data_IF_659885662576
#
_entry.id   IF_659885662576
#
_cell.length_a   1.000
_cell.length_b   1.000
_cell.length_c   1.000
_cell.angle_alpha   90.00
_cell.angle_beta   90.00
_cell.angle_gamma   90.00
#
_symmetry.space_group_name_H-M   'P 1'
#
loop_
_entity.id
_entity.type
_entity.pdbx_description
1 polymer ?
#
# COMPACT_ATOMS: atom_id res chain seq x y z
N UNK A 1 -28.20 1.87 76.33
CA UNK A 1 -26.97 3.13 75.96
C UNK A 1 -26.54 2.21 74.69
N UNK A 2 -27.32 2.55 73.71
CA UNK A 2 -26.24 1.65 72.00
C UNK A 2 -26.06 2.89 71.32
N UNK A 3 -24.87 2.98 71.41
CA UNK A 3 -24.25 3.60 70.32
C UNK A 3 -24.13 3.08 69.06
N UNK A 4 -25.43 4.07 67.81
CA UNK A 4 -25.06 3.75 66.40
C UNK A 4 -24.02 4.29 66.33
N UNK A 5 -23.26 3.57 65.20
CA UNK A 5 -22.53 4.39 64.80
C UNK A 5 -22.63 4.55 62.70
N UNK A 6 -22.89 5.40 62.36
CA UNK A 6 -22.73 5.43 60.68
C UNK A 6 -22.18 5.34 59.50
N UNK A 7 -21.99 4.89 59.27
CA UNK A 7 -20.84 4.47 58.51
C UNK A 7 -21.33 5.38 56.79
N UNK A 8 -20.38 6.40 56.73
CA UNK A 8 -20.40 7.24 55.42
C UNK A 8 -19.70 6.56 54.51
N UNK A 9 -20.32 5.72 52.92
CA UNK A 9 -19.20 5.78 52.13
C UNK A 9 -19.00 6.54 51.12
N UNK A 10 -18.01 6.77 50.80
CA UNK A 10 -17.96 7.85 49.81
C UNK A 10 -17.71 7.16 48.91
N UNK A 11 -18.62 7.32 47.78
CA UNK A 11 -18.53 6.68 46.77
C UNK A 11 -17.56 7.80 45.24
N UNK A 12 -16.13 7.10 45.17
CA UNK A 12 -15.08 8.24 44.80
C UNK A 12 -15.78 7.64 43.17
N UNK A 13 -16.55 8.77 42.41
CA UNK A 13 -16.61 8.40 40.67
C UNK A 13 -15.27 8.77 40.18
N UNK A 14 -14.69 7.91 39.83
CA UNK A 14 -13.16 7.46 39.05
C UNK A 14 -13.97 8.03 37.61
N UNK A 15 -13.81 9.77 37.37
CA UNK A 15 -13.89 10.09 35.74
C UNK A 15 -12.44 10.03 35.02
N UNK A 16 -13.01 8.53 34.22
CA UNK A 16 -11.62 8.81 33.50
C UNK A 16 -11.94 9.30 32.23
N UNK A 17 -11.24 10.66 32.27
CA UNK A 17 -10.88 11.50 31.07
C UNK A 17 -10.54 10.45 29.69
N UNK A 18 -11.47 10.51 28.61
CA UNK A 18 -11.04 10.41 27.74
C UNK A 18 -9.76 10.33 26.82
N UNK A 19 -8.81 9.27 26.86
CA UNK A 19 -7.32 9.55 26.18
C UNK A 19 -7.54 10.08 25.07
N UNK A 20 -7.26 11.27 24.47
CA UNK A 20 -7.25 12.08 23.46
C UNK A 20 -6.63 11.22 22.53
N UNK A 21 -7.34 10.81 21.63
CA UNK A 21 -5.87 10.10 20.48
C UNK A 21 -5.30 11.31 20.10
N UNK A 22 -3.77 10.13 20.10
CA UNK A 22 -2.69 11.33 19.24
C UNK A 22 -3.02 11.38 17.66
N UNK A 23 -2.53 13.06 17.15
CA UNK A 23 -2.47 12.66 15.45
C UNK A 23 -1.91 11.74 15.52
N UNK A 24 -1.92 11.30 14.34
CA UNK A 24 -0.99 10.32 13.44
C UNK A 24 -0.50 11.11 12.18
N UNK A 25 1.31 10.36 12.16
CA UNK A 25 2.02 11.42 11.25
C UNK A 25 2.12 10.86 10.47
N UNK A 26 1.85 11.80 8.78
CA UNK A 26 1.56 11.26 7.38
C UNK A 26 2.54 11.44 6.40
N UNK A 27 3.42 10.89 5.66
CA UNK A 27 3.96 11.10 4.56
C UNK A 27 3.24 10.46 3.61
N UNK A 28 3.73 11.40 2.31
CA UNK A 28 2.98 11.19 1.09
C UNK A 28 3.81 11.34 0.10
N UNK A 29 4.42 10.32 -0.68
CA UNK A 29 4.67 10.23 -1.77
C UNK A 29 3.87 10.80 -2.93
N UNK A 30 4.93 11.22 -4.02
CA UNK A 30 4.64 12.08 -5.06
C UNK A 30 5.23 12.00 -6.23
N UNK A 31 4.60 12.29 -7.56
CA UNK A 31 4.84 11.90 -8.60
C UNK A 31 4.02 12.83 -9.68
N UNK A 32 4.64 13.68 -10.52
CA UNK A 32 3.92 14.67 -11.78
C UNK A 32 4.75 16.41 -11.44
N UNK A 33 3.39 16.64 -12.28
CA UNK A 33 3.24 18.24 -12.03
C UNK A 33 3.13 18.94 -10.76
N UNK A 34 4.21 19.74 -10.68
CA UNK A 34 4.21 20.27 -9.26
C UNK A 34 4.76 19.74 -7.94
N UNK A 35 5.01 18.09 -8.55
CA UNK A 35 5.33 17.59 -7.20
C UNK A 35 7.51 18.01 -6.66
N UNK A 36 7.52 18.52 -5.61
CA UNK A 36 8.82 18.51 -5.06
C UNK A 36 9.32 17.45 -4.20
N UNK A 37 8.88 16.43 -3.72
CA UNK A 37 9.24 15.53 -2.90
C UNK A 37 8.66 14.52 -2.38
N UNK A 38 8.75 14.54 -1.25
CA UNK A 38 7.65 13.50 -0.11
C UNK A 38 7.16 14.57 1.18
N UNK A 39 6.28 14.92 1.37
CA UNK A 39 5.36 15.62 1.97
C UNK A 39 4.96 15.38 2.91
N UNK A 40 4.81 15.77 4.21
CA UNK A 40 4.43 15.29 5.58
C UNK A 40 3.59 16.23 6.40
N UNK A 41 2.51 15.68 7.04
CA UNK A 41 1.21 16.34 7.55
C UNK A 41 0.85 15.41 8.92
N UNK A 42 -0.06 15.82 9.80
CA UNK A 42 -0.73 14.70 10.41
C UNK A 42 -2.39 15.12 10.31
N UNK A 43 -2.48 13.74 11.01
CA UNK A 43 -4.18 13.50 10.82
C UNK A 43 -4.59 13.28 12.53
N UNK A 44 -5.41 14.22 12.40
CA UNK A 44 -6.58 13.64 13.74
C UNK A 44 -7.61 12.57 13.71
N UNK A 45 -7.64 11.47 14.15
CA UNK A 45 -8.66 10.61 14.17
C UNK A 45 -9.99 10.65 14.72
N UNK A 46 -9.79 11.81 15.86
CA UNK A 46 -11.21 11.96 16.34
C UNK A 46 -11.79 12.22 15.50
N UNK A 47 -11.24 13.74 14.68
CA UNK A 47 -12.26 14.71 13.78
C UNK A 47 -11.72 14.46 12.57
N UNK A 48 -10.98 13.97 11.93
CA UNK A 48 -10.75 13.91 10.73
C UNK A 48 -9.83 15.02 10.02
N UNK A 49 -9.30 15.49 10.90
CA UNK A 49 -8.57 16.62 10.32
C UNK A 49 -6.96 16.91 10.21
N UNK A 50 -6.47 17.08 9.08
CA UNK A 50 -4.77 17.50 8.74
C UNK A 50 -4.65 18.69 8.86
N UNK A 51 -3.91 18.47 9.30
CA UNK A 51 -2.23 19.99 9.35
C UNK A 51 -2.25 20.27 8.20
N UNK A 52 -1.59 21.11 7.32
CA UNK A 52 -1.04 21.72 6.21
C UNK A 52 0.12 20.95 5.75
N UNK A 53 0.09 20.23 4.64
CA UNK A 53 0.73 19.41 4.09
C UNK A 53 2.39 20.03 4.20
N UNK A 54 3.50 20.02 4.55
CA UNK A 54 4.99 20.48 4.45
C UNK A 54 5.90 19.48 3.42
N UNK A 55 6.94 20.35 2.72
CA UNK A 55 7.72 19.38 2.23
C UNK A 55 8.51 19.18 3.18
N UNK A 56 8.88 17.74 3.30
CA UNK A 56 9.88 17.22 3.83
C UNK A 56 11.04 16.77 3.83
N UNK A 57 11.35 16.18 2.27
CA UNK A 57 12.43 15.85 1.28
C UNK A 57 12.39 15.87 0.14
N UNK A 58 13.12 17.30 -0.59
CA UNK A 58 12.84 17.55 -2.00
C UNK A 58 14.04 16.44 -2.16
N UNK A 59 12.60 15.40 -3.44
CA UNK A 59 13.56 14.40 -4.50
C UNK A 59 12.41 14.27 -5.52
N UNK A 60 12.74 14.06 -6.73
CA UNK A 60 12.46 13.75 -7.95
C UNK A 60 11.29 12.34 -7.71
N UNK A 61 10.12 12.15 -8.20
CA UNK A 61 9.03 11.07 -8.29
C UNK A 61 9.47 10.43 -7.24
N UNK A 62 9.28 10.54 -5.85
CA UNK A 62 9.16 9.69 -4.42
C UNK A 62 7.48 9.00 -4.34
N UNK A 63 7.41 8.34 -6.17
CA UNK A 63 6.39 7.14 -5.75
C UNK A 63 5.73 6.26 -5.28
N UNK A 64 6.66 5.56 -4.21
CA UNK A 64 6.04 4.95 -3.45
C UNK A 64 7.60 5.08 -1.90
N UNK A 65 6.66 4.72 -0.48
CA UNK A 65 7.45 4.86 0.73
C UNK A 65 7.36 3.64 1.75
N UNK A 66 7.99 3.26 2.14
CA UNK A 66 8.04 2.43 3.40
C UNK A 66 9.19 2.56 3.96
N UNK A 67 8.51 1.73 5.44
CA UNK A 67 9.21 2.21 7.18
C UNK A 67 10.32 0.84 6.76
N UNK A 68 11.12 1.34 7.31
CA UNK A 68 12.15 -0.18 8.17
C UNK A 68 11.31 -0.53 9.31
N UNK A 69 11.44 -2.11 9.96
CA UNK A 69 10.78 -2.71 10.95
C UNK A 69 11.59 -1.98 12.44
N UNK A 70 12.63 -1.25 11.91
CA UNK A 70 12.70 -0.62 13.70
C UNK A 70 12.33 0.69 13.97
N UNK A 71 10.97 1.59 12.83
CA UNK A 71 10.46 2.44 12.94
C UNK A 71 11.04 3.92 12.94
N UNK A 72 12.64 3.73 12.40
CA UNK A 72 12.76 5.06 12.43
C UNK A 72 13.94 5.52 11.02
N UNK A 73 13.48 4.29 10.23
CA UNK A 73 13.75 4.80 8.97
C UNK A 73 12.99 4.56 7.88
N UNK A 74 12.55 5.11 7.23
CA UNK A 74 11.98 5.96 5.85
C UNK A 74 12.94 5.61 4.57
N UNK A 75 12.29 4.67 3.65
CA UNK A 75 12.92 4.71 1.99
C UNK A 75 11.78 4.61 1.15
N UNK A 76 12.24 5.46 0.08
CA UNK A 76 11.72 5.85 -0.92
C UNK A 76 12.31 5.46 -2.18
N UNK A 77 11.78 4.47 -3.50
CA UNK A 77 12.17 5.18 -4.60
C UNK A 77 12.66 6.36 -4.95
N UNK A 78 13.06 6.60 -6.21
CA UNK A 78 13.07 8.20 -6.34
C UNK A 78 14.01 8.58 -7.52
N UNK A 79 14.11 10.03 -8.06
CA UNK A 79 15.08 10.64 -9.08
C UNK A 79 16.19 11.44 -8.49
N UNK A 80 16.84 11.45 -9.14
CA UNK A 80 18.02 12.59 -8.66
C UNK A 80 18.76 13.09 -10.08
N UNK A 81 19.98 13.69 -9.76
CA UNK A 81 20.66 14.11 -11.00
C UNK A 81 22.23 13.02 -10.95
N UNK A 82 21.68 12.46 -12.12
CA UNK A 82 22.82 11.34 -12.74
C UNK A 82 21.81 9.87 -12.01
N UNK A 83 21.04 9.86 -11.40
CA UNK A 83 20.41 8.81 -11.16
C UNK A 83 18.81 8.05 -10.58
N UNK A 84 18.52 7.34 -10.52
CA UNK A 84 17.30 6.82 -10.16
C UNK A 84 17.42 5.80 -9.46
N UNK A 85 16.51 5.05 -8.23
CA UNK A 85 16.99 3.86 -7.31
C UNK A 85 15.91 4.04 -6.07
N UNK A 86 16.73 3.56 -5.02
CA UNK A 86 16.09 3.78 -3.68
C UNK A 86 17.09 4.40 -2.68
N UNK A 87 16.40 5.47 -1.89
CA UNK A 87 16.75 6.23 -0.72
C UNK A 87 16.51 5.93 0.28
N UNK A 88 16.98 6.34 1.46
CA UNK A 88 17.01 6.42 2.83
C UNK A 88 16.95 7.18 3.85
N UNK A 89 16.31 7.30 4.60
CA UNK A 89 15.94 8.71 5.64
C UNK A 89 15.90 8.44 6.95
N UNK A 90 16.04 9.31 7.89
CA UNK A 90 16.23 9.22 8.83
C UNK A 90 15.05 9.81 9.41
N UNK A 91 13.59 9.30 10.08
CA UNK A 91 12.78 10.01 10.50
C UNK A 91 12.97 10.68 12.07
N UNK A 92 13.24 12.44 11.81
CA UNK A 92 13.29 13.25 12.87
C UNK A 92 11.78 13.43 13.47
N UNK A 93 12.11 14.22 14.60
CA UNK A 93 10.60 15.02 15.23
C UNK A 93 9.97 16.09 14.07
N UNK A 94 8.76 15.52 14.49
CA UNK A 94 7.68 16.92 13.56
C UNK A 94 7.55 16.26 11.80
N UNK A 95 8.08 14.66 11.35
CA UNK A 95 7.84 14.81 10.32
C UNK A 95 9.48 15.35 9.17
N UNK A 96 10.24 15.54 10.33
CA UNK A 96 11.54 16.31 9.49
C UNK A 96 12.01 14.61 8.88
N UNK A 97 12.50 15.18 7.10
CA UNK A 97 13.43 13.33 7.34
C UNK A 97 15.03 14.14 6.19
N UNK A 98 15.74 12.93 7.00
CA UNK A 98 17.43 13.41 6.10
C UNK A 98 17.82 12.33 6.09
N UNK A 99 17.60 12.27 4.68
CA UNK A 99 18.70 11.64 4.05
C UNK A 99 19.97 11.48 4.45
N UNK A 100 20.61 10.00 4.55
CA UNK A 100 22.12 9.01 5.28
C UNK A 100 21.82 8.03 3.85
N UNK A 101 21.25 8.19 2.97
CA UNK A 101 21.55 6.80 1.99
C UNK A 101 21.04 7.00 0.92
N UNK A 102 21.39 6.51 -0.64
CA UNK A 102 20.76 6.56 -1.63
C UNK A 102 21.94 5.26 -2.30
N UNK A 103 21.18 4.44 -3.64
CA UNK A 103 21.46 3.71 -4.14
C UNK A 103 21.08 3.78 -5.93
N UNK A 104 21.66 3.87 -6.70
CA UNK A 104 20.99 3.27 -7.73
C UNK A 104 20.77 2.40 -8.12
N UNK A 105 19.68 2.24 -9.20
CA UNK A 105 19.25 0.84 -10.10
C UNK A 105 19.47 0.90 -11.02
N UNK A 106 20.17 0.34 -11.90
CA UNK A 106 20.61 0.06 -13.13
C UNK A 106 19.74 0.03 -13.93
N UNK A 107 18.69 -0.45 -13.34
CA UNK A 107 17.04 -0.73 -14.45
C UNK A 107 16.21 0.25 -14.47
N UNK A 108 16.91 1.57 -13.54
CA UNK A 108 15.68 2.54 -13.68
C UNK A 108 15.32 2.56 -12.85
N UNK A 109 13.84 3.42 -12.66
CA UNK A 109 13.42 3.76 -11.10
C UNK A 109 12.35 3.11 -10.82
N UNK A 110 11.85 2.39 -9.17
CA UNK A 110 11.05 1.71 -9.08
C UNK A 110 9.55 2.35 -8.63
N UNK A 111 8.61 1.56 -9.01
CA UNK A 111 7.73 2.27 -8.93
C UNK A 111 6.64 1.74 -7.40
N UNK A 112 7.54 0.42 -6.75
CA UNK A 112 7.26 0.10 -5.58
C UNK A 112 8.15 -0.40 -5.05
N UNK A 113 7.69 -0.33 -3.02
CA UNK A 113 9.48 -0.62 -2.60
C UNK A 113 8.56 -1.29 -1.51
N UNK A 114 9.37 -2.09 -0.76
CA UNK A 114 9.10 -2.94 0.38
C UNK A 114 10.59 -3.70 1.17
N UNK A 115 10.19 -3.28 2.48
CA UNK A 115 11.74 -3.91 3.17
C UNK A 115 10.94 -5.11 3.86
N UNK A 116 12.26 -6.36 3.70
CA UNK A 116 11.62 -7.15 4.23
C UNK A 116 11.97 -7.21 5.61
N UNK A 117 10.71 -8.54 6.44
CA UNK A 117 10.48 -8.14 8.04
C UNK A 117 11.32 -8.36 8.64
N UNK A 118 12.86 -8.84 8.10
CA UNK A 118 14.42 -8.63 9.16
C UNK A 118 14.85 -7.80 9.14
N UNK A 119 14.46 -6.23 8.17
CA UNK A 119 15.17 -5.55 8.49
C UNK A 119 16.35 -5.60 7.34
N UNK A 120 16.84 -6.80 6.78
CA UNK A 120 18.38 -6.77 6.16
C UNK A 120 18.24 -6.50 5.05
N UNK A 121 17.30 -6.81 3.77
CA UNK A 121 17.19 -5.87 2.32
C UNK A 121 15.68 -5.37 2.13
N UNK A 122 16.47 -4.84 1.13
CA UNK A 122 14.32 -4.03 0.59
C UNK A 122 14.41 -4.68 -1.33
N UNK A 123 13.05 -4.87 -1.66
CA UNK A 123 12.98 -5.02 -3.13
C UNK A 123 12.13 -3.60 -3.30
N UNK A 124 12.90 -3.63 -4.68
CA UNK A 124 11.62 -2.65 -5.71
C UNK A 124 11.43 -2.84 -6.61
N UNK A 125 9.96 -2.99 -7.44
CA UNK A 125 9.62 -2.76 -8.50
C UNK A 125 10.04 -1.87 -9.51
N UNK A 126 11.05 -2.70 -10.88
CA UNK A 126 11.22 -1.86 -11.95
C UNK A 126 10.13 -2.00 -12.64
N UNK A 127 8.78 -1.54 -13.32
CA UNK A 127 7.51 -1.00 -14.12
C UNK A 127 8.13 -1.00 -15.25
N UNK A 128 9.14 0.10 -15.99
CA UNK A 128 10.17 0.15 -16.91
C UNK A 128 10.51 -0.39 -17.36
N UNK A 129 11.62 -1.06 -16.46
CA UNK A 129 12.78 -2.37 -16.77
C UNK A 129 12.37 -3.58 -17.13
N UNK A 130 11.39 -4.10 -16.16
CA UNK A 130 11.10 -5.36 -15.98
C UNK A 130 11.51 -5.96 -15.24
N UNK A 131 11.93 -5.70 -14.26
CA UNK A 131 13.00 -6.34 -13.20
C UNK A 131 12.40 -6.28 -11.79
N UNK A 132 13.18 -6.58 -10.81
CA UNK A 132 12.80 -6.42 -9.43
C UNK A 132 14.58 -6.60 -8.88
N UNK A 133 14.83 -5.39 -8.38
CA UNK A 133 15.77 -5.24 -7.49
C UNK A 133 15.64 -5.14 -6.20
N UNK A 134 16.98 -5.90 -6.09
CA UNK A 134 17.36 -6.37 -4.38
C UNK A 134 18.24 -5.18 -3.99
N UNK A 135 18.07 -5.07 -2.57
CA UNK A 135 19.27 -3.72 -1.97
C UNK A 135 19.85 -4.10 -0.78
N UNK A 136 20.75 -4.78 -0.40
CA UNK A 136 20.85 -5.25 0.67
C UNK A 136 21.01 -4.18 1.68
N UNK A 137 20.76 -4.24 2.89
CA UNK A 137 20.98 -3.25 3.99
C UNK A 137 21.83 -3.89 5.07
N UNK A 138 22.88 -2.98 5.03
CA UNK A 138 23.97 -3.06 6.42
C UNK A 138 23.51 -2.84 7.95
N UNK A 139 23.62 -2.65 9.16
CA UNK A 139 23.32 -2.92 10.41
C UNK A 139 22.28 -1.43 10.39
N UNK A 140 22.95 -0.83 9.93
CA UNK A 140 22.95 0.97 10.35
C UNK A 140 21.71 1.34 8.97
N UNK A 141 21.64 0.56 8.28
CA UNK A 141 20.17 0.77 7.04
C UNK A 141 20.65 1.37 5.86
N UNK A 142 22.20 1.39 5.91
CA UNK A 142 22.53 2.05 4.41
C UNK A 142 22.23 1.29 2.90
N UNK A 143 22.21 1.63 2.27
CA UNK A 143 21.70 0.78 1.11
C UNK A 143 22.71 0.16 0.35
N UNK A 144 22.95 -1.31 0.08
CA UNK A 144 24.29 -1.68 -0.77
C UNK A 144 23.80 -1.91 -2.40
N UNK A 145 24.87 -2.13 -3.06
CA UNK A 145 24.60 -2.41 -4.34
C UNK A 145 23.34 -3.47 -4.55
N UNK A 146 22.64 -2.98 -5.29
CA UNK A 146 21.47 -4.47 -5.76
C UNK A 146 21.54 -5.32 -6.39
N UNK A 147 21.39 -6.50 -6.29
CA UNK A 147 21.09 -7.15 -7.41
C UNK A 147 19.84 -7.16 -8.32
N UNK A 148 19.85 -7.02 -9.41
CA UNK A 148 18.91 -6.40 -10.40
C UNK A 148 18.31 -8.26 -10.95
N UNK A 149 17.34 -8.44 -10.56
CA UNK A 149 16.67 -10.04 -11.69
C UNK A 149 15.52 -9.83 -12.65
N UNK A 150 15.80 -9.52 -13.58
CA UNK A 150 15.14 -9.78 -15.13
C UNK A 150 14.11 -10.72 -15.05
N UNK A 151 12.35 -9.88 -15.46
CA UNK A 151 11.52 -10.74 -15.66
C UNK A 151 11.87 -11.61 -17.10
N UNK A 152 11.27 -12.39 -17.73
CA UNK A 152 11.12 -12.43 -19.51
C UNK A 152 9.95 -12.69 -19.98
N UNK A 153 9.39 -12.75 -21.00
CA UNK A 153 8.45 -12.73 -21.59
C UNK A 153 7.58 -11.77 -21.93
N UNK A 154 5.80 -11.80 -22.50
CA UNK A 154 5.14 -10.96 -22.16
C UNK A 154 3.94 -11.78 -22.60
N UNK A 155 2.55 -11.72 -21.84
CA UNK A 155 1.05 -12.42 -22.34
C UNK A 155 0.90 -12.19 -23.32
N UNK A 156 1.19 -11.15 -23.99
CA UNK A 156 0.59 -10.11 -24.89
C UNK A 156 -0.85 -10.27 -25.51
N UNK A 157 -1.31 -10.18 -24.56
CA UNK A 157 -3.01 -10.72 -24.86
C UNK A 157 -3.23 -9.05 -24.64
N UNK A 158 -3.02 -7.96 -23.80
CA UNK A 158 -3.28 -6.37 -24.35
C UNK A 158 -2.47 -5.87 -24.65
N UNK A 159 -2.77 -5.44 -26.11
CA UNK A 159 -1.36 -4.79 -27.13
C UNK A 159 -1.10 -3.21 -26.40
N UNK A 160 0.40 -3.14 -26.39
CA UNK A 160 0.83 -1.81 -26.04
C UNK A 160 0.85 -2.18 -24.37
N UNK A 161 0.52 -3.18 -23.50
CA UNK A 161 0.69 -3.07 -22.45
C UNK A 161 1.56 -4.40 -21.57
N UNK A 162 0.92 -5.25 -22.86
CA UNK A 162 1.66 -6.70 -22.23
C UNK A 162 2.74 -7.67 -23.16
N UNK A 163 3.88 -6.75 -23.79
CA UNK A 163 4.57 -7.04 -24.66
C UNK A 163 6.09 -7.54 -24.12
N UNK A 164 6.21 -7.00 -22.93
CA UNK A 164 7.67 -7.14 -22.21
C UNK A 164 6.40 -7.35 -20.33
N UNK A 165 7.94 -7.76 -19.42
CA UNK A 165 7.16 -7.81 -17.76
C UNK A 165 7.33 -6.44 -17.52
N UNK A 166 6.33 -6.27 -16.56
CA UNK A 166 6.15 -4.96 -16.13
C UNK A 166 5.70 -5.38 -14.31
N UNK A 167 6.91 -5.76 -13.61
CA UNK A 167 6.80 -5.93 -12.20
C UNK A 167 6.21 -4.72 -11.43
N UNK A 168 4.86 -4.58 -10.46
CA UNK A 168 4.22 -3.79 -10.35
C UNK A 168 4.25 -3.22 -8.98
N UNK A 169 4.95 -4.47 -7.89
CA UNK A 169 4.56 -4.33 -6.39
C UNK A 169 5.32 -5.65 -6.08
N UNK A 170 6.42 -5.54 -4.73
CA UNK A 170 7.21 -6.03 -4.59
C UNK A 170 6.77 -6.42 -2.57
N UNK A 171 6.19 -7.42 -2.26
CA UNK A 171 6.22 -7.36 -0.66
C UNK A 171 6.41 -9.40 0.04
N UNK A 172 6.24 -9.33 0.73
CA UNK A 172 6.67 -10.68 1.14
C UNK A 172 5.61 -11.47 1.86
N UNK A 173 5.53 -13.02 1.88
CA UNK A 173 4.77 -13.88 2.66
C UNK A 173 4.62 -13.52 3.98
N UNK A 174 3.89 -13.94 5.13
CA UNK A 174 3.44 -13.24 6.32
C UNK A 174 4.71 -14.01 7.45
N UNK A 175 5.30 -15.27 6.72
CA UNK A 175 6.03 -15.93 7.51
C UNK A 175 7.74 -15.22 6.36
N UNK A 176 7.59 -14.05 5.91
CA UNK A 176 9.14 -13.99 5.30
C UNK A 176 9.29 -14.37 4.54
N UNK A 177 9.20 -16.04 4.02
CA UNK A 177 10.34 -16.94 3.43
C UNK A 177 9.79 -16.76 1.86
N UNK A 178 8.87 -16.08 1.44
CA UNK A 178 8.72 -15.81 0.24
C UNK A 178 8.75 -14.26 -0.32
N UNK A 179 9.00 -13.81 -1.18
CA UNK A 179 8.50 -12.60 -2.18
C UNK A 179 7.95 -12.85 -3.47
N UNK A 180 6.78 -12.21 -3.19
CA UNK A 180 5.61 -12.39 -4.47
C UNK A 180 5.75 -11.04 -5.34
N UNK A 181 5.73 -10.48 -6.28
CA UNK A 181 5.88 -9.76 -7.58
C UNK A 181 4.74 -9.95 -8.71
N UNK A 182 3.49 -9.32 -8.12
CA UNK A 182 2.65 -9.18 -9.47
C UNK A 182 3.29 -8.85 -11.02
N UNK A 183 3.04 -9.42 -11.67
CA UNK A 183 3.62 -8.58 -13.26
C UNK A 183 2.58 -8.51 -13.85
N UNK A 184 2.00 -7.04 -14.39
CA UNK A 184 1.17 -6.48 -15.09
C UNK A 184 1.39 -7.19 -17.01
N UNK A 185 2.94 -7.43 -17.34
CA UNK A 185 2.87 -7.55 -18.30
C UNK A 185 2.92 -9.27 -18.87
N UNK A 186 3.56 -9.85 -17.33
CA UNK A 186 3.24 -11.49 -17.62
C UNK A 186 1.80 -12.29 -17.38
N UNK A 187 0.69 -11.00 -17.18
CA UNK A 187 -0.83 -11.82 -16.24
C UNK A 187 0.12 -12.71 -15.09
N UNK A 188 0.89 -12.89 -14.25
CA UNK A 188 1.30 -13.23 -12.90
C UNK A 188 1.66 -12.82 -12.11
N UNK A 189 1.83 -13.61 -10.96
CA UNK A 189 2.91 -13.54 -9.46
C UNK A 189 4.04 -14.32 -9.57
N UNK A 190 4.90 -13.49 -9.64
CA UNK A 190 6.66 -14.69 -9.59
C UNK A 190 6.63 -14.81 -7.94
N UNK A 191 7.32 -15.77 -7.97
CA UNK A 191 7.34 -15.93 -6.82
C UNK A 191 8.71 -16.05 -6.39
N UNK A 192 9.34 -15.66 -5.24
CA UNK A 192 10.55 -16.14 -5.12
C UNK A 192 10.76 -16.28 -4.00
N UNK A 193 12.14 -17.60 -3.33
CA UNK A 193 12.36 -17.72 -2.03
C UNK A 193 13.43 -17.30 -1.50
N UNK A 194 12.74 -16.77 -0.55
CA UNK A 194 14.25 -16.00 0.40
C UNK A 194 14.94 -16.43 1.33
N UNK A 195 16.22 -16.22 1.66
CA UNK A 195 17.38 -16.52 2.07
C UNK A 195 17.96 -14.89 3.17
N UNK A 196 17.32 -15.31 4.26
CA UNK A 196 17.70 -14.09 5.83
C UNK A 196 19.15 -14.47 5.93
N UNK A 197 20.34 -15.13 5.48
CA UNK A 197 21.31 -15.16 6.38
C UNK A 197 22.67 -15.05 5.42
N UNK A 198 21.81 -15.06 4.28
CA UNK A 198 22.75 -14.41 2.90
C UNK A 198 21.57 -13.80 2.08
N UNK A 199 21.36 -12.49 2.30
CA UNK A 199 20.41 -11.50 1.95
C UNK A 199 20.32 -12.00 0.08
N UNK A 200 19.50 -12.81 -0.27
CA UNK A 200 18.95 -12.85 -1.48
C UNK A 200 17.68 -13.66 -1.87
N UNK A 201 17.29 -13.24 -3.13
CA UNK A 201 15.92 -13.96 -3.36
C UNK A 201 16.32 -14.93 -4.75
N UNK A 202 15.36 -15.93 -5.12
CA UNK A 202 15.62 -17.16 -5.84
C UNK A 202 14.60 -17.56 -6.50
N UNK A 203 14.29 -17.61 -7.89
CA UNK A 203 12.70 -17.99 -8.35
C UNK A 203 12.50 -18.99 -7.92
N UNK A 204 11.13 -19.47 -7.47
CA UNK A 204 10.33 -20.29 -6.70
C UNK A 204 9.53 -20.82 -7.48
N UNK A 205 8.89 -20.10 -8.11
CA UNK A 205 7.44 -20.49 -8.90
C UNK A 205 6.48 -19.24 -9.53
N UNK A 206 5.51 -19.62 -10.13
CA UNK A 206 4.78 -18.55 -10.80
C UNK A 206 3.52 -18.61 -10.52
N UNK A 207 2.15 -17.96 -9.87
CA UNK A 207 0.57 -18.28 -9.91
C UNK A 207 -0.04 -17.11 -11.10
N UNK A 208 -0.49 -18.05 -11.92
CA UNK A 208 -1.52 -16.96 -13.23
C UNK A 208 -2.39 -16.76 -13.07
N UNK A 209 -2.71 -15.23 -13.40
CA UNK A 209 -3.77 -14.18 -13.23
C UNK A 209 -5.07 -14.73 -14.44
N UNK A 210 -6.02 -14.29 -14.42
CA UNK A 210 -6.92 -14.07 -15.78
C UNK A 210 -5.99 -13.55 -16.90
N UNK A 211 -5.91 -14.25 -17.91
CA UNK A 211 -5.32 -13.63 -19.30
C UNK A 211 -5.92 -11.70 -19.53
N UNK A 212 -4.87 -11.18 -19.55
CA UNK A 212 -5.01 -9.35 -20.15
C UNK A 212 -5.61 -9.10 -18.89
N UNK A 213 -5.76 -9.80 -18.01
CA UNK A 213 -6.22 -9.04 -16.34
C UNK A 213 -5.22 -7.66 -15.73
N UNK A 214 -3.70 -7.88 -16.08
CA UNK A 214 -2.35 -7.08 -15.73
C UNK A 214 -2.19 -6.94 -14.01
N UNK A 215 -1.49 -7.83 -13.83
CA UNK A 215 -1.48 -8.13 -11.88
C UNK A 215 -0.86 -6.35 -11.82
N UNK A 216 -1.47 -5.89 -10.75
CA UNK A 216 -0.87 -5.01 -9.56
C UNK A 216 -0.09 -4.92 -8.81
N UNK A 217 -1.07 -4.74 -7.89
CA UNK A 217 -1.09 -4.87 -6.01
C UNK A 217 -1.60 -6.16 -5.54
N UNK A 218 -1.30 -6.51 -4.89
CA UNK A 218 -1.63 -7.53 -3.71
C UNK A 218 -1.55 -7.16 -2.25
N UNK A 219 -2.58 -7.99 -1.74
CA UNK A 219 -2.23 -8.15 -0.24
C UNK A 219 -2.95 -9.69 0.10
N UNK A 220 -2.38 -10.10 1.13
CA UNK A 220 -2.81 -11.64 1.93
C UNK A 220 -4.05 -11.08 2.54
N UNK A 221 -4.75 -12.28 3.23
CA UNK A 221 -5.86 -12.35 4.20
C UNK A 221 -4.97 -12.08 5.61
N UNK A 222 -5.64 -11.78 6.33
CA UNK A 222 -5.05 -11.22 7.47
C UNK A 222 -4.73 -12.68 8.36
N UNK A 223 -5.51 -14.13 8.03
CA UNK A 223 -5.33 -15.27 8.71
C UNK A 223 -3.94 -15.57 7.53
N UNK A 224 -3.91 -15.26 6.72
CA UNK A 224 -2.30 -15.90 5.49
C UNK A 224 -2.35 -16.15 4.32
N UNK A 225 -4.29 -16.80 4.37
CA UNK A 225 -4.49 -17.81 3.58
C UNK A 225 -5.26 -18.21 2.46
N UNK A 226 -5.08 -16.56 2.00
CA UNK A 226 -5.67 -16.34 0.41
C UNK A 226 -4.71 -15.00 0.52
N UNK A 227 -4.54 -14.74 -1.01
CA UNK A 227 -4.27 -13.13 -1.52
C UNK A 227 -4.96 -13.04 -2.54
N UNK A 228 -5.26 -11.67 -2.28
CA UNK A 228 -5.79 -10.88 -3.07
C UNK A 228 -5.59 -10.04 -4.18
N UNK A 229 -5.15 -10.29 -5.50
CA UNK A 229 -4.58 -9.47 -5.97
C UNK A 229 -5.11 -8.81 -7.10
N UNK A 230 -5.04 -7.40 -7.07
CA UNK A 230 -5.77 -6.34 -7.79
C UNK A 230 -5.18 -6.74 -9.51
N UNK A 231 -5.90 -6.16 -10.14
CA UNK A 231 -5.64 -6.39 -12.06
C UNK A 231 -5.82 -5.00 -12.43
N UNK A 232 -4.97 -4.69 -12.38
CA UNK A 232 -5.02 -3.02 -13.09
C UNK A 232 -6.08 -2.86 -14.38
N UNK A 233 -5.88 -3.60 -15.75
CA UNK A 233 -6.50 -3.41 -17.11
C UNK A 233 -7.82 -4.22 -16.87
N UNK A 234 -7.87 -5.27 -15.85
CA UNK A 234 -9.42 -5.63 -16.11
C UNK A 234 -10.62 -5.13 -14.86
N UNK A 235 -10.17 -4.64 -14.11
CA UNK A 235 -10.74 -3.68 -13.05
C UNK A 235 -11.18 -4.83 -11.95
N UNK A 236 -10.40 -5.84 -11.52
CA UNK A 236 -11.07 -6.92 -10.60
C UNK A 236 -9.70 -7.57 -9.96
N UNK A 237 -10.65 -8.36 -8.95
CA UNK A 237 -9.56 -8.79 -8.24
C UNK A 237 -9.90 -10.13 -8.36
N UNK A 238 -8.44 -10.77 -7.99
CA UNK A 238 -8.72 -12.18 -8.39
C UNK A 238 -7.97 -12.85 -6.95
N UNK A 239 -9.23 -13.44 -6.56
CA UNK A 239 -8.22 -14.14 -5.20
C UNK A 239 -7.75 -15.43 -5.86
N UNK A 240 -6.49 -15.94 -4.52
CA UNK A 240 -5.59 -17.48 -4.51
C UNK A 240 -6.09 -17.74 -3.23
N UNK A 241 -5.43 -19.13 -3.34
CA UNK A 241 -5.56 -19.38 -2.06
C UNK A 241 -3.98 -19.69 -1.95
N UNK A 242 -3.37 -19.88 -0.44
CA UNK A 242 -2.43 -19.65 -0.56
C UNK A 242 -1.40 -20.82 -0.03
N UNK A 243 -0.68 -21.94 -0.10
CA UNK A 243 0.24 -22.50 0.97
C UNK A 243 1.65 -22.51 1.13
N UNK A 244 1.51 -21.59 2.61
CA UNK A 244 3.15 -21.15 2.95
C UNK A 244 3.84 -22.12 3.22
N UNK A 245 3.57 -23.64 3.45
CA UNK A 245 4.59 -24.36 3.54
C UNK A 245 5.38 -24.81 1.94
N UNK A 246 4.59 -24.90 0.97
CA UNK A 246 4.98 -24.81 -0.42
C UNK A 246 5.38 -23.72 -1.03
N UNK A 247 5.10 -22.76 -0.70
CA UNK A 247 5.28 -21.07 -1.05
C UNK A 247 4.71 -21.41 -2.75
N UNK A 248 2.96 -21.81 -2.61
CA UNK A 248 2.19 -21.49 -4.03
C UNK A 248 1.18 -21.20 -3.99
N UNK A 249 0.70 -20.57 -4.49
CA UNK A 249 -1.06 -20.17 -4.69
C UNK A 249 -1.80 -20.55 -5.90
N UNK A 250 -2.95 -21.01 -5.60
CA UNK A 250 -3.73 -21.48 -6.77
C UNK A 250 -5.16 -20.39 -6.88
N UNK A 251 -5.50 -19.88 -7.82
CA UNK A 251 -6.36 -19.31 -8.61
C UNK A 251 -7.72 -19.85 -8.61
N UNK A 252 -8.87 -18.67 -7.23
CA UNK A 252 -10.05 -19.21 -7.57
C UNK A 252 -10.79 -18.86 -7.67
N UNK A 253 -11.32 -17.18 -7.36
CA UNK A 253 -12.48 -16.37 -8.15
C UNK A 253 -11.73 -14.90 -8.98
N UNK A 254 -12.95 -14.59 -9.38
CA UNK A 254 -12.44 -13.68 -9.75
C UNK A 254 -13.26 -12.40 -9.83
N UNK A 255 -13.43 -11.81 -9.23
CA UNK A 255 -14.63 -10.28 -8.54
C UNK A 255 -14.68 -8.81 -9.42
N UNK A 256 -15.16 -8.57 -10.45
CA UNK A 256 -15.04 -7.26 -10.61
C UNK A 256 -15.10 -6.06 -9.75
N UNK A 257 -14.49 -5.14 -9.90
CA UNK A 257 -14.60 -3.46 -9.12
C UNK A 257 -16.02 -3.15 -9.23
N UNK A 258 -15.99 -2.62 -10.55
CA UNK A 258 -16.89 -2.42 -11.12
C UNK A 258 -17.85 -2.62 -12.45
N UNK A 259 -18.82 -2.97 -12.58
CA UNK A 259 -19.96 -3.50 -13.86
C UNK A 259 -19.48 -3.34 -14.67
N UNK A 260 -19.73 -4.01 -15.70
CA UNK A 260 -19.66 -3.88 -17.39
C UNK A 260 -19.82 -2.64 -17.72
N UNK A 261 -21.36 -2.27 -17.44
CA UNK A 261 -21.79 -1.13 -17.60
C UNK A 261 -21.13 0.25 -17.18
N UNK A 262 -21.17 0.62 -16.19
CA UNK A 262 -20.17 1.15 -15.31
C UNK A 262 -18.78 1.39 -16.09
N UNK A 263 -17.98 0.92 -16.24
CA UNK A 263 -16.60 0.24 -17.21
C UNK A 263 -17.01 1.17 -18.53
N UNK A 264 -17.75 0.80 -19.44
CA UNK A 264 -18.34 1.71 -20.89
C UNK A 264 -18.58 2.63 -20.73
N UNK A 265 -18.94 3.34 -19.54
CA UNK A 265 -19.43 4.94 -19.67
C UNK A 265 -17.93 5.65 -19.10
N UNK A 266 -16.74 4.95 -19.06
CA UNK A 266 -15.93 5.57 -18.72
C UNK A 266 -14.94 5.96 -19.88
N UNK A 267 -14.32 7.10 -20.34
CA UNK A 267 -12.87 6.96 -21.94
C UNK A 267 -11.62 6.61 -20.83
N UNK A 268 -11.32 6.51 -19.66
CA UNK A 268 -10.50 5.62 -19.36
C UNK A 268 -10.39 5.00 -17.87
N UNK A 269 -10.24 3.96 -17.76
CA UNK A 269 -10.22 2.95 -16.56
C UNK A 269 -9.23 1.92 -16.13
N UNK A 270 -8.71 2.08 -14.81
CA UNK A 270 -7.63 1.29 -14.67
C UNK A 270 -7.81 1.04 -13.02
N UNK A 271 -7.30 0.28 -12.24
CA UNK A 271 -7.45 -0.09 -11.04
C UNK A 271 -6.07 0.14 -10.32
N UNK A 272 -5.69 0.57 -9.07
CA UNK A 272 -4.76 1.56 -8.40
C UNK A 272 -4.13 0.40 -7.44
N UNK A 273 -4.74 0.78 -6.14
CA UNK A 273 -4.38 0.27 -4.93
C UNK A 273 -5.74 -0.88 -4.55
N UNK A 274 -4.75 -2.00 -3.48
CA UNK A 274 -5.90 -2.64 -3.07
C UNK A 274 -5.20 -2.55 -1.40
N UNK A 275 -6.15 -2.72 -0.50
CA UNK A 275 -6.38 -2.85 1.02
C UNK A 275 -7.28 -4.14 1.78
N UNK A 276 -6.55 -4.76 2.57
CA UNK A 276 -7.57 -5.67 3.22
C UNK A 276 -7.55 -5.20 5.15
N UNK A 277 -9.03 -4.65 5.31
CA UNK A 277 -8.84 -4.23 6.45
C UNK A 277 -8.75 -5.20 7.72
N UNK A 278 -7.78 -4.74 8.99
CA UNK A 278 -7.55 -5.52 9.65
C UNK A 278 -8.33 -6.48 10.55
N UNK A 279 -9.71 -6.49 10.36
CA UNK A 279 -10.56 -7.28 10.81
C UNK A 279 -10.96 -8.94 10.30
N UNK A 280 -10.38 -8.43 8.99
CA UNK A 280 -10.24 -9.58 7.36
C UNK A 280 -11.43 -9.42 6.93
N UNK A 281 -12.54 -9.32 7.36
CA UNK A 281 -14.17 -8.89 6.91
C UNK A 281 -13.90 -8.15 5.34
N UNK A 282 -13.49 -7.03 5.29
CA UNK A 282 -13.24 -6.75 3.92
C UNK A 282 -12.27 -6.45 3.45
N UNK A 283 -12.67 -5.57 2.13
CA UNK A 283 -11.35 -5.48 1.03
C UNK A 283 -11.46 -4.09 0.55
N UNK A 284 -10.65 -3.19 0.02
CA UNK A 284 -10.75 -2.10 -0.53
C UNK A 284 -10.28 -2.16 -2.01
N UNK A 285 -10.53 -1.60 -2.76
CA UNK A 285 -9.69 -1.45 -4.26
C UNK A 285 -10.04 -0.14 -5.05
N UNK A 286 -8.83 1.10 -4.98
CA UNK A 286 -9.42 2.15 -6.11
C UNK A 286 -9.21 1.98 -7.36
N UNK A 287 -10.00 2.38 -7.89
CA UNK A 287 -10.36 3.21 -9.45
C UNK A 287 -10.47 4.37 -9.91
N UNK A 288 -9.56 4.23 -10.95
CA UNK A 288 -8.92 5.70 -11.29
C UNK A 288 -9.84 5.48 -12.94
N UNK A 289 -9.80 7.00 -13.14
CA UNK A 289 -11.10 7.10 -14.37
C UNK A 289 -12.42 7.49 -13.81
N UNK A 290 -12.64 6.03 -12.80
CA UNK A 290 -14.23 6.48 -12.29
C UNK A 290 -14.06 6.91 -11.00
N UNK A 291 -12.48 7.31 -10.39
CA UNK A 291 -12.22 7.96 -9.45
C UNK A 291 -13.12 7.22 -8.10
N UNK A 292 -13.26 5.86 -7.76
CA UNK A 292 -14.06 5.91 -6.85
C UNK A 292 -13.42 4.74 -5.73
N UNK A 293 -13.50 4.27 -4.67
CA UNK A 293 -13.28 2.90 -4.63
C UNK A 293 -13.88 2.25 -4.11
N UNK A 294 -14.08 0.61 -4.69
CA UNK A 294 -14.81 -0.22 -4.41
C UNK A 294 -14.49 -1.07 -3.21
N UNK A 295 -15.30 -1.24 -2.18
CA UNK A 295 -15.98 -1.78 -0.79
C UNK A 295 -16.48 -3.48 -1.53
N UNK A 296 -15.42 -4.30 -0.60
CA UNK A 296 -15.90 -5.83 -0.46
C UNK A 296 -16.16 -6.47 0.71
N UNK A 297 -17.18 -7.18 0.54
CA UNK A 297 -17.15 -8.06 1.47
C UNK A 297 -16.14 -8.91 1.71
N UNK A 298 -15.72 -9.58 2.49
CA UNK A 298 -14.48 -11.01 1.99
C UNK A 298 -15.23 -12.30 2.94
N UNK A 299 -15.40 -12.82 2.42
CA UNK A 299 -16.02 -14.36 2.97
C UNK A 299 -14.81 -15.03 3.98
N UNK A 300 -14.61 -15.32 4.69
CA UNK A 300 -12.85 -15.96 5.53
C UNK A 300 -12.94 -17.50 5.22
N UNK A 301 -13.81 -17.92 4.49
CA UNK A 301 -13.45 -19.55 4.70
C UNK A 301 -13.09 -20.04 3.61
N UNK A 302 -13.61 -19.02 2.29
CA UNK A 302 -13.79 -19.05 0.78
C UNK A 302 -12.64 -18.22 0.09
N UNK A 303 -12.45 -16.85 0.77
CA UNK A 303 -11.68 -15.77 0.00
C UNK A 303 -12.35 -15.21 -1.02
N UNK A 304 -13.72 -15.42 -1.47
CA UNK A 304 -14.44 -15.03 -2.17
C UNK A 304 -14.83 -13.54 -1.37
N UNK A 305 -14.83 -12.25 -2.60
CA UNK A 305 -15.37 -10.93 -2.50
C UNK A 305 -16.96 -10.68 -3.08
N UNK A 306 -17.63 -10.48 -2.53
CA UNK A 306 -18.58 -9.33 -2.79
C UNK A 306 -18.41 -8.03 -2.36
N UNK A 307 -18.60 -7.22 -3.52
CA UNK A 307 -18.95 -5.57 -3.94
C UNK A 307 -20.05 -5.48 -3.09
N UNK A 308 -20.16 -4.32 -2.37
CA UNK A 308 -20.76 -4.09 -1.09
C UNK A 308 -20.96 -2.38 -1.40
N UNK A 309 -20.31 -1.61 -1.76
CA UNK A 309 -20.23 0.13 -2.05
C UNK A 309 -19.67 0.19 -3.34
N UNK A 310 -19.68 1.29 -4.17
CA UNK A 310 -18.78 1.78 -4.97
C UNK A 310 -18.81 3.28 -4.00
N UNK A 311 -17.94 3.89 -3.87
CA UNK A 311 -17.63 5.13 -3.05
C UNK A 311 -16.43 6.14 -3.67
N UNK A 312 -17.21 7.08 -4.05
CA UNK A 312 -16.58 8.35 -4.72
C UNK A 312 -16.01 8.77 -3.40
N UNK A 313 -14.56 9.17 -4.38
CA UNK A 313 -13.01 9.41 -3.58
C UNK A 313 -12.74 10.91 -3.15
N UNK A 314 -14.15 12.01 -3.85
CA UNK A 314 -13.64 13.43 -3.63
C UNK A 314 -12.68 13.83 -3.95
N UNK A 315 -12.22 13.51 -5.06
CA UNK A 315 -10.72 13.69 -5.65
C UNK A 315 -10.61 13.10 -7.06
N UNK A 316 -9.58 13.33 -7.80
CA UNK A 316 -9.43 12.69 -9.56
C UNK A 316 -8.16 11.69 -9.24
N UNK A 317 -8.06 10.57 -9.89
CA UNK A 317 -7.10 9.66 -9.78
C UNK A 317 -6.71 8.88 -8.98
N UNK A 318 -7.36 8.66 -8.18
CA UNK A 318 -7.54 7.48 -6.86
C UNK A 318 -5.90 6.56 -6.81
N UNK A 319 -4.63 7.15 -6.76
CA UNK A 319 -3.32 5.93 -7.34
C UNK A 319 -3.14 5.79 -5.98
N UNK A 320 -3.58 5.80 -5.00
CA UNK A 320 -3.41 5.22 -3.47
C UNK A 320 -4.69 5.10 -2.56
N UNK A 321 -4.67 4.24 -1.81
CA UNK A 321 -5.53 4.51 -0.40
C UNK A 321 -4.64 3.91 0.58
N UNK A 322 -5.05 4.31 1.51
CA UNK A 322 -4.60 3.49 2.63
C UNK A 322 -5.35 3.61 3.83
N UNK A 323 -5.46 2.44 5.27
CA UNK A 323 -6.07 2.31 6.00
C UNK A 323 -5.11 3.31 7.52
N UNK A 324 -5.91 4.10 8.30
CA UNK A 324 -5.04 4.83 9.24
C UNK A 324 -4.82 3.28 10.10
N UNK A 325 -3.83 3.71 11.18
CA UNK A 325 -3.37 2.31 11.74
C UNK A 325 -4.45 1.72 12.61
N UNK A 326 -5.76 2.49 12.78
CA UNK A 326 -6.44 2.07 14.27
C UNK A 326 -7.79 1.31 13.31
N UNK A 327 -7.33 2.04 12.07
CA UNK A 327 -8.46 1.68 10.69
C UNK A 327 -9.99 1.36 10.52
N UNK A 328 -10.10 3.36 11.21
CA UNK A 328 -11.58 4.11 11.34
C UNK A 328 -11.74 4.23 10.38
N UNK A 329 -10.47 5.25 9.61
CA UNK A 329 -10.44 5.65 8.70
C UNK A 329 -9.82 5.12 7.19
N UNK A 330 -10.20 5.30 6.08
CA UNK A 330 -10.02 5.24 4.21
C UNK A 330 -9.29 6.59 3.61
N UNK A 331 -8.24 6.56 3.79
CA UNK A 331 -7.42 8.05 3.05
C UNK A 331 -7.37 7.84 1.57
N UNK A 332 -7.74 8.56 0.86
CA UNK A 332 -7.84 8.43 -0.99
C UNK A 332 -7.13 9.36 -1.34
N UNK A 333 -5.83 8.89 -1.85
CA UNK A 333 -5.14 10.08 -2.64
C UNK A 333 -5.25 10.52 -4.13
N UNK A 334 -6.26 11.29 -4.50
CA UNK A 334 -6.35 11.83 -5.76
C UNK A 334 -5.36 12.72 -6.30
N UNK A 335 -4.66 11.80 -6.85
CA UNK A 335 -3.46 12.12 -7.65
C UNK A 335 -3.14 13.60 -8.61
N UNK A 336 -4.51 13.40 -9.63
CA UNK A 336 -5.18 14.78 -10.66
C UNK A 336 -5.56 15.88 -9.90
N UNK A 337 -6.24 15.83 -8.85
CA UNK A 337 -6.91 16.43 -7.88
C UNK A 337 -5.86 17.43 -6.91
N UNK A 338 -4.40 17.12 -7.07
CA UNK A 338 -3.93 17.32 -5.74
C UNK A 338 -4.14 16.91 -4.50
N UNK A 339 -5.63 16.02 -3.85
CA UNK A 339 -6.24 15.97 -2.55
C UNK A 339 -6.10 14.90 -2.20
N UNK A 340 -5.71 14.32 -0.70
CA UNK A 340 -6.73 13.59 -0.27
C UNK A 340 -7.05 13.54 0.87
N UNK A 341 -8.43 12.96 0.82
CA UNK A 341 -9.58 12.68 1.23
C UNK A 341 -10.13 12.07 2.29
N UNK A 342 -10.58 11.79 3.46
CA UNK A 342 -10.91 10.65 4.64
C UNK A 342 -11.90 10.45 4.79
N UNK A 343 -12.33 9.22 4.95
CA UNK A 343 -13.57 8.64 4.47
C UNK A 343 -13.44 7.47 6.03
N UNK A 344 -14.84 7.97 6.80
CA UNK A 344 -14.95 7.24 8.20
C UNK A 344 -15.26 5.81 7.74
N UNK A 345 -14.94 4.65 8.18
CA UNK A 345 -15.58 3.26 7.91
C UNK A 345 -16.23 2.61 9.39
N UNK A 346 -17.08 2.12 8.64
CA UNK A 346 -18.14 1.65 9.07
C UNK A 346 -17.57 -0.16 9.56
N UNK A 347 -17.38 0.21 11.05
CA UNK A 347 -16.58 -1.02 11.13
C UNK A 347 -18.04 -2.54 11.48
N UNK A 348 -19.10 -2.93 11.38
CA UNK A 348 -19.92 -3.66 10.75
C UNK A 348 -19.76 -3.87 9.31
N UNK A 349 -20.21 -3.28 8.37
CA UNK A 349 -20.54 -3.29 7.12
C UNK A 349 -19.16 -2.83 5.89
N UNK A 350 -18.06 -1.88 6.97
CA UNK A 350 -16.92 -1.84 6.08
C UNK A 350 -17.12 -0.65 5.31
N UNK A 351 -18.31 -0.06 5.20
CA UNK A 351 -18.81 0.90 4.46
C UNK A 351 -18.22 2.34 4.12
N UNK A 352 -17.91 3.45 3.45
CA UNK A 352 -16.92 4.45 3.49
C UNK A 352 -18.16 5.48 3.34
N UNK A 353 -17.49 6.20 4.38
CA UNK A 353 -18.47 7.52 4.12
C UNK A 353 -17.50 8.67 4.32
N UNK A 354 -17.43 9.50 3.47
CA UNK A 354 -17.13 10.99 2.96
C UNK A 354 -17.34 11.95 4.21
N UNK A 355 -15.75 12.30 4.88
CA UNK A 355 -16.17 13.01 5.72
C UNK A 355 -16.15 14.82 5.63
N UNK A 356 -16.99 15.47 5.90
CA UNK A 356 -17.11 16.75 5.11
C UNK A 356 -16.08 17.62 5.75
N UNK A 357 -15.08 18.04 5.01
CA UNK A 357 -13.70 19.08 5.26
C UNK A 357 -12.81 18.02 5.76
N UNK A 358 -12.98 17.35 5.29
CA UNK A 358 -11.59 16.14 5.67
C UNK A 358 -11.08 16.11 4.42
N UNK A 359 -10.62 17.46 3.79
CA UNK A 359 -9.53 16.86 2.43
C UNK A 359 -8.14 17.93 3.21
N UNK A 360 -7.08 17.32 2.73
CA UNK A 360 -5.78 17.84 2.47
C UNK A 360 -5.44 18.35 1.09
N UNK A 361 -4.59 19.38 0.46
CA UNK A 361 -3.97 19.57 -0.49
C UNK A 361 -2.54 18.89 -0.84
N UNK A 362 -1.88 18.14 -1.38
CA UNK A 362 -0.75 18.02 -1.78
C UNK A 362 -0.37 17.65 -3.29
N UNK A 363 0.43 18.04 -3.78
CA UNK A 363 0.62 17.88 -5.25
C UNK A 363 0.93 16.44 -5.61
N UNK A 364 0.45 16.33 -6.29
CA UNK A 364 -0.10 14.72 -6.97
C UNK A 364 0.58 13.66 -6.63
N UNK A 365 -0.37 13.56 -4.93
CA UNK A 365 -0.32 12.19 -3.83
C UNK A 365 -0.49 10.44 -4.52
N UNK A 366 0.65 10.28 -5.27
CA UNK A 366 0.83 8.65 -5.05
C UNK A 366 0.89 7.59 -3.97
N UNK A 367 1.23 7.74 -3.00
CA UNK A 367 1.46 7.26 -1.84
C UNK A 367 1.28 7.29 -0.83
N UNK A 368 0.94 7.27 0.22
CA UNK A 368 -0.08 7.39 1.42
C UNK A 368 0.65 6.52 2.41
N UNK A 369 1.49 6.93 3.42
CA UNK A 369 2.33 6.44 4.64
C UNK A 369 2.31 6.68 6.16
N UNK A 370 1.63 6.30 6.45
CA UNK A 370 1.42 6.36 8.22
C UNK A 370 2.54 5.79 8.78
N UNK A 371 3.02 6.89 10.10
CA UNK A 371 3.98 6.46 10.86
C UNK A 371 2.82 5.40 12.10
N UNK A 372 3.70 4.32 12.59
CA UNK A 372 3.12 4.00 13.88
C UNK A 372 3.37 3.99 15.13
#
# INVERSE_FOLDING_TARGET
MIKTYLLFILSILSFSLPLLAKPIDIFFGTSGRGAEGIYHATFNPENGKFTPAKLSAPIGSPGFLTTHPNGKILYSVGRWDGGTGALGYHIGPKGELKEFTRMACPDGGGCHIAVHPSGKFLLTAQYGGGSVAMFPLDKEGNLQIPTVIEHQGGSKVVEKRQESPHPHWTGFSPNGKYALIPDLGLDQIVIYKVDTNKPSISKHGVARSVPGAGPRHMRFSVDGKFIYLLNELSLSVTTFSWDARKGTAKRLTTTPALSEEVKAGESFNSSAEILVHPSGKFVYSSNRGHDTVSVYQANPKTGKLKVVQVQPIRGAFPRNINLTPDADWLLAAGADSNTVAAHRIDQETGKLTYQRGSVINVPSPICILFLD
#
